data_IF_967100299339
#
_entry.id   IF_967100299339
#
_cell.length_a   1.000
_cell.length_b   1.000
_cell.length_c   1.000
_cell.angle_alpha   90.00
_cell.angle_beta   90.00
_cell.angle_gamma   90.00
#
_symmetry.space_group_name_H-M   'P 1'
#
loop_
_entity.id
_entity.type
_entity.pdbx_description
1 polymer ?
#
# COMPACT_ATOMS: atom_id res chain seq x y z
N UNK A 1 -12.54 21.31 -39.23
CA UNK A 1 -11.96 21.88 -38.15
C UNK A 1 -12.52 22.03 -36.91
N UNK A 2 -12.06 20.62 -36.34
CA UNK A 2 -13.08 20.70 -34.78
C UNK A 2 -11.72 21.13 -33.88
N UNK A 3 -13.00 21.69 -33.15
CA UNK A 3 -12.61 22.61 -31.60
C UNK A 3 -12.84 21.53 -30.62
N UNK A 4 -11.55 20.85 -30.27
CA UNK A 4 -11.55 20.15 -29.29
C UNK A 4 -11.23 21.25 -28.02
N UNK A 5 -12.07 22.04 -27.27
CA UNK A 5 -11.77 21.88 -25.96
C UNK A 5 -11.59 21.96 -25.40
N UNK A 6 -10.70 22.12 -24.84
CA UNK A 6 -10.28 21.20 -23.38
C UNK A 6 -11.42 21.18 -21.68
N UNK A 7 -11.67 20.35 -21.62
CA UNK A 7 -12.51 20.35 -20.20
C UNK A 7 -11.57 19.70 -19.47
N UNK A 8 -10.44 20.65 -19.16
CA UNK A 8 -9.54 20.06 -18.12
C UNK A 8 -8.99 21.16 -16.94
N UNK A 9 -9.37 22.37 -17.21
CA UNK A 9 -8.71 23.74 -16.70
C UNK A 9 -9.56 23.95 -15.30
N UNK A 10 -10.38 23.34 -15.14
CA UNK A 10 -11.58 23.58 -13.64
C UNK A 10 -11.22 22.66 -12.47
N UNK A 11 -10.99 21.40 -13.34
CA UNK A 11 -10.86 20.45 -12.14
C UNK A 11 -8.88 20.56 -11.64
N UNK A 12 -8.32 21.29 -12.23
CA UNK A 12 -6.72 21.31 -12.07
C UNK A 12 -6.24 22.22 -10.85
N UNK A 13 -7.25 23.17 -11.10
CA UNK A 13 -7.38 24.27 -10.30
C UNK A 13 -8.01 23.68 -8.39
N UNK A 14 -9.00 23.06 -8.63
CA UNK A 14 -8.98 22.59 -7.51
C UNK A 14 -8.02 22.00 -6.67
N UNK A 15 -7.48 20.89 -7.62
CA UNK A 15 -6.31 19.89 -7.14
C UNK A 15 -5.13 20.59 -6.79
N UNK A 16 -4.71 21.88 -7.40
CA UNK A 16 -3.79 22.66 -7.08
C UNK A 16 -3.62 23.25 -5.85
N UNK A 17 -5.17 23.81 -5.54
CA UNK A 17 -5.64 24.36 -4.35
C UNK A 17 -5.09 23.62 -2.85
N UNK A 18 -5.84 22.36 -2.76
CA UNK A 18 -6.03 21.14 -2.30
C UNK A 18 -4.21 20.79 -1.66
N UNK A 19 -3.63 20.61 -2.78
CA UNK A 19 -2.33 19.93 -2.58
C UNK A 19 -1.47 21.73 -1.97
N UNK A 20 -1.65 22.48 -2.44
CA UNK A 20 -1.02 23.77 -1.39
C UNK A 20 -1.81 24.10 -0.19
N UNK A 21 -3.18 23.88 0.24
CA UNK A 21 -3.69 23.75 1.22
C UNK A 21 -3.18 22.81 2.04
N UNK A 22 -2.73 21.47 1.79
CA UNK A 22 -1.96 20.47 2.78
C UNK A 22 -0.35 21.01 3.27
N UNK A 23 0.14 21.42 2.30
CA UNK A 23 1.37 21.94 2.34
C UNK A 23 1.91 22.92 3.04
N UNK A 24 0.54 24.05 3.30
CA UNK A 24 0.76 24.75 3.91
C UNK A 24 -0.03 24.20 5.22
N UNK A 25 -0.81 23.66 5.81
CA UNK A 25 -1.16 22.98 7.13
C UNK A 25 0.54 21.79 7.66
N UNK A 26 0.69 21.19 6.69
CA UNK A 26 1.44 20.19 7.57
C UNK A 26 2.68 20.62 7.63
N UNK A 27 3.24 21.60 6.85
CA UNK A 27 4.70 22.25 7.34
C UNK A 27 4.22 23.12 8.46
N UNK A 28 3.53 24.03 8.75
CA UNK A 28 2.88 24.49 10.34
C UNK A 28 2.79 23.87 11.29
N UNK A 29 2.44 22.21 10.76
CA UNK A 29 1.78 21.45 11.95
C UNK A 29 3.14 20.80 12.34
N UNK A 30 4.23 21.00 11.52
CA UNK A 30 5.31 20.14 11.79
C UNK A 30 6.52 21.41 12.53
N UNK A 31 6.47 22.44 12.25
CA UNK A 31 6.82 23.81 12.83
C UNK A 31 8.18 23.82 11.76
N UNK A 32 8.11 24.01 10.47
CA UNK A 32 9.25 23.66 10.04
C UNK A 32 9.49 25.27 9.27
N UNK A 33 8.41 25.79 9.61
CA UNK A 33 8.64 27.30 9.41
C UNK A 33 9.13 28.15 10.20
N UNK A 34 9.62 27.79 11.67
CA UNK A 34 10.42 28.30 12.91
C UNK A 34 11.88 28.43 12.29
N UNK A 35 12.77 29.55 12.56
CA UNK A 35 13.91 29.81 12.42
C UNK A 35 15.20 28.88 12.77
N UNK A 36 14.49 27.90 13.69
CA UNK A 36 15.58 26.45 14.65
C UNK A 36 14.67 25.30 14.89
N UNK A 37 15.19 24.61 13.98
CA UNK A 37 14.44 23.32 13.57
C UNK A 37 14.71 22.41 15.15
N UNK A 38 13.41 21.78 15.90
CA UNK A 38 13.10 21.01 16.79
C UNK A 38 13.92 21.71 17.67
N UNK A 39 14.06 23.45 18.20
CA UNK A 39 14.96 23.76 19.10
C UNK A 39 16.09 23.79 19.26
N UNK A 40 16.60 23.25 18.71
CA UNK A 40 18.47 23.20 17.88
C UNK A 40 18.74 24.52 17.51
N UNK A 41 20.25 24.72 17.64
CA UNK A 41 20.75 25.27 16.73
C UNK A 41 20.84 25.26 15.30
N UNK A 42 20.20 24.46 14.87
CA UNK A 42 20.26 24.24 13.53
C UNK A 42 18.88 24.20 13.32
N UNK A 43 19.42 25.06 11.32
CA UNK A 43 18.03 25.26 10.89
C UNK A 43 17.66 23.91 9.94
N UNK A 44 16.07 23.71 9.21
CA UNK A 44 15.98 22.39 8.88
C UNK A 44 16.56 22.10 7.88
N UNK A 45 17.33 23.19 7.03
CA UNK A 45 18.10 22.31 5.76
C UNK A 45 19.64 21.69 6.63
N UNK A 46 20.35 22.71 7.62
CA UNK A 46 21.58 22.11 8.21
C UNK A 46 20.87 20.57 8.84
N UNK A 47 20.06 20.18 9.42
CA UNK A 47 19.87 19.28 9.82
C UNK A 47 19.41 18.04 8.86
N UNK A 48 18.87 18.60 8.03
CA UNK A 48 18.94 17.42 6.87
C UNK A 48 19.97 17.01 6.34
N UNK A 49 21.08 18.29 5.95
CA UNK A 49 22.48 17.69 5.88
C UNK A 49 23.01 16.71 6.52
N UNK A 50 22.87 17.07 7.90
CA UNK A 50 23.87 16.39 8.92
C UNK A 50 22.70 14.67 8.93
N UNK A 51 21.53 14.35 8.89
CA UNK A 51 20.94 13.04 8.31
C UNK A 51 21.56 12.75 7.17
N UNK A 52 21.78 13.02 5.99
CA UNK A 52 22.48 12.69 5.33
C UNK A 52 23.66 12.00 5.38
N UNK A 53 24.57 12.60 6.41
CA UNK A 53 25.92 12.67 6.59
C UNK A 53 25.42 11.64 7.43
N UNK A 54 24.88 10.72 7.81
CA UNK A 54 24.90 10.05 9.04
C UNK A 54 24.55 8.38 8.21
N UNK A 55 23.76 8.72 6.94
CA UNK A 55 23.42 7.74 6.36
C UNK A 55 24.60 7.16 5.65
N UNK A 56 26.01 7.51 5.41
CA UNK A 56 26.99 6.59 5.16
C UNK A 56 28.52 6.82 6.13
N UNK A 57 29.32 6.07 6.03
CA UNK A 57 30.63 6.63 6.51
C UNK A 57 31.23 7.81 6.11
N UNK A 58 31.65 7.85 5.19
CA UNK A 58 32.06 8.93 4.35
C UNK A 58 30.83 9.78 2.86
N UNK A 59 31.26 10.77 2.69
CA UNK A 59 30.43 11.68 1.92
C UNK A 59 31.15 12.38 0.82
N UNK A 60 31.09 12.06 -0.45
CA UNK A 60 31.60 13.50 -1.31
C UNK A 60 30.71 14.75 -1.80
N UNK A 61 31.07 15.85 -1.37
CA UNK A 61 30.37 17.18 -1.39
C UNK A 61 29.40 17.31 -2.25
N UNK A 62 30.28 16.79 -3.96
CA UNK A 62 29.20 16.45 -5.00
C UNK A 62 27.77 15.88 -5.01
N UNK A 63 27.91 15.14 -4.04
CA UNK A 63 26.70 13.97 -3.44
C UNK A 63 25.75 14.69 -2.81
N UNK A 64 26.44 15.14 -1.56
CA UNK A 64 25.69 15.70 -0.90
C UNK A 64 24.60 17.11 -1.34
N UNK A 65 25.17 17.94 -2.26
CA UNK A 65 24.40 18.73 -2.87
C UNK A 65 23.35 18.05 -4.19
N UNK A 66 23.66 17.41 -4.60
CA UNK A 66 22.65 16.87 -5.14
C UNK A 66 21.79 16.46 -4.68
N UNK A 67 22.07 15.60 -3.65
CA UNK A 67 20.98 15.07 -2.46
C UNK A 67 20.11 16.08 -2.06
N UNK A 68 20.49 17.38 -1.36
CA UNK A 68 19.61 17.92 -0.33
C UNK A 68 19.72 19.25 -1.50
N UNK A 69 19.45 19.17 -2.80
CA UNK A 69 19.63 20.02 -4.27
C UNK A 69 19.32 21.32 -3.15
N UNK A 70 20.94 22.16 -3.12
CA UNK A 70 21.35 23.60 -2.23
C UNK A 70 22.14 24.54 -3.11
N UNK A 71 22.05 25.27 -3.09
CA UNK A 71 23.37 26.52 -3.57
C UNK A 71 24.70 25.93 -3.03
N UNK A 72 25.68 25.89 -4.12
CA UNK A 72 27.57 25.25 -4.05
C UNK A 72 27.76 26.56 -2.92
N UNK A 73 27.25 27.69 -2.79
CA UNK A 73 28.33 28.96 -1.85
C UNK A 73 27.60 28.32 -0.22
N UNK A 74 26.20 28.20 -0.37
CA UNK A 74 25.39 27.52 1.02
C UNK A 74 25.71 26.59 1.57
N UNK A 75 26.02 25.87 0.64
CA UNK A 75 26.77 24.34 1.77
C UNK A 75 27.99 24.57 1.65
N UNK A 76 29.02 25.09 0.81
CA UNK A 76 30.62 25.60 1.67
C UNK A 76 30.35 26.42 2.87
N UNK A 77 29.76 27.29 3.40
CA UNK A 77 29.55 27.88 4.37
C UNK A 77 28.68 27.13 5.82
N UNK A 78 27.60 26.14 5.15
CA UNK A 78 27.48 25.09 6.22
C UNK A 78 28.67 24.51 6.46
N UNK A 79 29.09 23.61 5.26
CA UNK A 79 30.24 22.27 5.84
C UNK A 79 31.01 23.53 6.82
N UNK A 80 31.71 24.67 6.32
CA UNK A 80 32.98 25.54 7.05
C UNK A 80 32.61 25.17 8.19
N UNK A 81 30.95 25.80 8.85
CA UNK A 81 30.93 26.16 10.51
C UNK A 81 30.84 24.78 10.49
N UNK A 82 30.23 23.49 10.43
CA UNK A 82 30.35 22.38 11.08
C UNK A 82 31.49 21.72 11.34
N UNK A 83 32.37 21.65 10.14
CA UNK A 83 33.89 21.76 10.43
C UNK A 83 34.29 22.65 11.85
N UNK A 84 34.44 23.57 11.69
CA UNK A 84 34.46 24.44 13.17
C UNK A 84 33.97 24.17 14.17
N UNK A 85 32.73 23.93 14.05
CA UNK A 85 31.85 23.69 15.39
C UNK A 85 32.53 21.81 15.59
N UNK A 86 33.42 21.54 15.01
CA UNK A 86 33.87 19.99 15.24
C UNK A 86 32.66 18.90 15.08
N UNK A 87 31.87 19.25 14.65
CA UNK A 87 30.41 18.32 13.76
C UNK A 87 30.89 17.29 12.82
N UNK A 88 31.88 17.80 12.14
CA UNK A 88 32.16 16.90 10.72
C UNK A 88 33.91 17.12 10.88
N UNK A 89 34.43 16.35 9.87
CA UNK A 89 35.59 16.03 9.33
C UNK A 89 35.87 16.18 8.12
N UNK A 90 37.28 16.40 7.31
CA UNK A 90 36.92 16.76 5.95
C UNK A 90 38.20 15.72 5.98
N UNK A 91 38.07 15.05 4.90
CA UNK A 91 39.30 14.09 4.77
C UNK A 91 39.75 13.85 3.10
N UNK A 92 41.01 13.29 2.63
CA UNK A 92 40.79 13.31 1.15
C UNK A 92 40.56 12.46 0.80
N UNK A 93 40.09 11.89 -0.02
CA UNK A 93 39.60 10.52 -0.58
C UNK A 93 40.93 9.38 -0.60
N UNK A 94 40.64 7.93 -0.54
CA UNK A 94 41.35 7.31 -0.11
C UNK A 94 41.61 6.24 -1.91
N UNK A 95 40.91 6.71 -2.58
CA UNK A 95 40.36 6.46 -3.72
C UNK A 95 41.05 7.69 -4.70
N UNK A 96 40.94 9.04 -4.51
CA UNK A 96 41.14 9.64 -5.29
C UNK A 96 41.33 11.04 -4.87
N UNK A 97 42.94 10.95 -4.59
CA UNK A 97 43.22 12.35 -3.38
C UNK A 97 42.99 13.89 -3.87
N UNK A 98 42.57 13.48 -4.95
CA UNK A 98 41.88 15.32 -5.46
C UNK A 98 40.58 15.62 -4.80
N UNK A 99 39.75 14.15 -4.28
CA UNK A 99 38.07 14.50 -3.84
C UNK A 99 38.85 14.69 -2.26
N UNK A 100 37.60 15.37 -2.17
CA UNK A 100 37.41 15.73 -0.74
C UNK A 100 35.73 15.10 -0.07
N UNK A 101 36.34 14.04 1.05
CA UNK A 101 35.24 13.39 1.43
C UNK A 101 35.19 13.73 3.08
N UNK A 102 33.84 13.85 3.23
CA UNK A 102 33.35 14.39 4.88
C UNK A 102 32.48 13.39 5.45
N UNK A 103 32.93 13.21 6.51
CA UNK A 103 32.51 12.06 7.64
C UNK A 103 32.02 13.47 9.11
N UNK A 104 31.45 12.54 9.73
CA UNK A 104 30.93 12.63 10.76
C UNK A 104 31.51 12.55 11.97
N UNK A 105 32.08 13.33 12.95
CA UNK A 105 32.86 13.17 14.11
C UNK A 105 32.10 12.47 15.34
N UNK A 106 32.49 12.00 16.26
CA UNK A 106 32.09 11.49 17.62
C UNK A 106 30.85 12.34 17.79
N UNK A 107 31.51 13.56 18.30
CA UNK A 107 30.56 14.98 18.61
C UNK A 107 29.39 14.81 17.19
N UNK A 108 29.60 14.97 15.98
CA UNK A 108 28.41 14.78 15.13
C UNK A 108 27.54 13.64 14.72
N UNK A 109 27.91 12.57 15.42
CA UNK A 109 26.91 11.21 15.41
C UNK A 109 26.20 11.64 16.65
N UNK A 110 26.57 12.25 17.77
CA UNK A 110 25.67 12.78 18.79
C UNK A 110 24.66 13.60 18.76
N UNK A 111 25.40 14.76 18.27
CA UNK A 111 24.21 16.09 17.24
C UNK A 111 23.06 15.33 16.69
N UNK A 112 23.47 14.49 15.48
CA UNK A 112 22.65 13.82 14.88
C UNK A 112 21.48 13.28 15.65
N UNK A 113 21.92 12.01 16.62
CA UNK A 113 21.20 11.47 17.60
C UNK A 113 19.80 11.99 18.44
N UNK A 114 20.93 13.24 18.78
CA UNK A 114 19.77 14.27 19.72
C UNK A 114 18.38 14.37 18.61
N UNK A 115 19.24 15.48 17.50
CA UNK A 115 18.39 15.73 16.12
C UNK A 115 17.09 14.97 16.03
N UNK A 116 17.46 13.36 15.89
CA UNK A 116 16.83 12.17 15.60
C UNK A 116 15.88 11.74 16.90
N UNK A 117 16.19 12.15 18.25
CA UNK A 117 15.00 11.77 19.37
C UNK A 117 14.05 12.60 19.05
N UNK A 118 14.61 14.03 19.11
CA UNK A 118 13.39 15.38 19.28
C UNK A 118 12.29 15.20 17.76
N UNK A 119 12.75 14.47 16.95
CA UNK A 119 11.75 14.47 16.13
C UNK A 119 11.22 13.36 16.09
N UNK A 120 11.86 12.27 16.73
CA UNK A 120 10.67 10.96 17.09
C UNK A 120 9.76 11.35 18.21
N UNK A 121 10.04 12.07 18.92
CA UNK A 121 9.68 12.82 20.11
C UNK A 121 8.12 13.87 19.77
N UNK A 122 8.97 14.65 18.77
CA UNK A 122 7.21 15.39 18.08
C UNK A 122 6.65 14.96 17.16
N UNK A 123 7.06 13.51 16.60
CA UNK A 123 6.21 12.86 16.05
C UNK A 123 4.94 11.49 16.46
N UNK A 124 5.98 11.18 18.35
CA UNK A 124 5.32 10.67 18.95
C UNK A 124 3.86 11.47 19.60
N UNK A 125 4.33 12.58 20.39
CA UNK A 125 3.38 13.31 20.68
C UNK A 125 2.38 13.63 19.39
N UNK A 126 2.31 14.15 18.28
CA UNK A 126 1.36 13.69 17.62
C UNK A 126 0.72 12.63 17.02
N UNK A 127 1.14 11.47 17.27
CA UNK A 127 0.48 10.46 17.36
C UNK A 127 -0.03 10.35 18.46
N UNK A 128 0.28 10.59 19.27
CA UNK A 128 -0.40 10.42 20.65
C UNK A 128 -1.80 11.05 20.87
N UNK A 129 -1.75 11.79 20.32
CA UNK A 129 -3.02 12.89 20.41
C UNK A 129 -4.19 12.19 19.88
N UNK A 130 -3.55 10.88 18.76
CA UNK A 130 -4.94 10.40 17.68
C UNK A 130 -5.46 8.79 18.46
N UNK A 131 -6.81 8.25 18.27
CA UNK A 131 -7.43 7.13 18.42
C UNK A 131 -6.61 6.56 17.24
N UNK A 132 -6.66 5.12 17.78
CA UNK A 132 -5.94 3.93 16.53
C UNK A 132 -6.38 4.09 15.15
N UNK A 133 -7.80 3.95 15.50
CA UNK A 133 -8.00 4.40 13.80
C UNK A 133 -7.83 5.56 13.16
N UNK A 134 -7.94 6.69 13.61
CA UNK A 134 -7.17 7.77 13.26
C UNK A 134 -5.56 8.05 12.97
N UNK A 135 -4.64 7.40 13.51
CA UNK A 135 -3.70 6.87 13.63
C UNK A 135 -3.34 5.98 12.15
N UNK A 136 -4.10 5.10 11.95
CA UNK A 136 -3.93 4.04 10.78
C UNK A 136 -4.54 4.81 9.61
N UNK A 137 -5.56 5.56 9.74
CA UNK A 137 -5.86 6.50 8.67
C UNK A 137 -4.76 7.55 8.10
N UNK A 138 -3.77 8.26 9.35
CA UNK A 138 -3.05 9.09 9.12
C UNK A 138 -1.87 8.35 8.24
N UNK A 139 -1.43 7.61 8.95
CA UNK A 139 -0.12 6.41 8.31
C UNK A 139 -0.31 5.95 6.93
N UNK A 140 -1.98 5.70 6.65
CA UNK A 140 -2.20 5.16 4.96
C UNK A 140 -2.40 6.30 4.12
N UNK A 141 -2.42 7.29 4.51
CA UNK A 141 -2.81 8.35 3.91
C UNK A 141 -1.27 9.13 3.34
N UNK A 142 -0.61 8.96 4.60
CA UNK A 142 0.88 9.85 4.25
C UNK A 142 1.64 8.72 2.78
N UNK A 143 1.61 7.46 2.90
CA UNK A 143 1.87 5.68 2.51
C UNK A 143 1.47 6.00 0.55
N UNK A 144 -0.05 6.22 0.88
CA UNK A 144 -0.79 6.96 -0.44
C UNK A 144 0.46 7.72 -1.17
N UNK A 145 0.42 9.30 -0.71
CA UNK A 145 0.84 9.94 -0.77
C UNK A 145 2.79 9.92 -1.68
N UNK A 146 3.17 8.99 -0.94
CA UNK A 146 4.35 9.05 -0.92
C UNK A 146 4.64 8.24 -2.22
N UNK A 147 3.87 6.81 -2.32
CA UNK A 147 3.32 6.11 -3.43
C UNK A 147 3.53 6.62 -4.61
N UNK A 148 2.30 7.74 -4.77
CA UNK A 148 1.56 8.10 -5.50
C UNK A 148 2.63 9.08 -6.80
N UNK A 149 3.61 9.97 -5.27
CA UNK A 149 4.53 10.72 -5.93
C UNK A 149 5.85 10.36 -6.33
N UNK A 150 6.52 9.12 -5.99
CA UNK A 150 7.57 8.60 -6.36
C UNK A 150 7.72 7.30 -7.31
N UNK A 151 6.54 7.13 -7.72
CA UNK A 151 5.87 6.18 -8.78
C UNK A 151 6.49 4.63 -8.62
N UNK A 152 6.57 4.67 -6.86
CA UNK A 152 7.72 3.52 -6.23
C UNK A 152 6.60 2.57 -5.29
N UNK A 153 6.01 1.70 -5.27
CA UNK A 153 5.36 0.95 -4.36
C UNK A 153 6.24 0.03 -3.34
N UNK A 154 6.30 0.70 -2.39
CA UNK A 154 7.05 0.03 -1.03
C UNK A 154 6.26 -1.23 -1.16
N UNK A 155 7.59 -2.66 -0.68
CA UNK A 155 7.02 -3.78 -0.57
C UNK A 155 6.19 -3.97 0.87
N UNK A 156 5.16 -4.39 0.04
CA UNK A 156 4.24 -4.77 1.56
C UNK A 156 4.14 -6.18 1.97
N UNK A 157 3.74 -6.23 2.66
CA UNK A 157 3.50 -7.62 3.64
C UNK A 157 2.46 -7.31 3.68
N UNK A 158 1.64 -9.05 3.49
CA UNK A 158 0.33 -8.95 3.72
C UNK A 158 0.46 -10.09 4.57
N UNK A 159 -1.09 -10.97 5.14
CA UNK A 159 -1.00 -11.57 6.08
C UNK A 159 -2.20 -12.18 5.42
N UNK A 160 -2.71 -13.87 5.61
CA UNK A 160 -4.32 -14.17 5.54
C UNK A 160 -4.66 -14.50 6.66
N UNK A 161 -5.71 -14.04 7.31
CA UNK A 161 -6.52 -14.32 8.88
C UNK A 161 -8.05 -15.01 8.36
N UNK A 162 -8.51 -15.29 9.60
CA UNK A 162 -9.55 -15.94 9.23
C UNK A 162 -10.62 -14.42 9.34
N UNK A 163 -11.86 -14.50 9.00
CA UNK A 163 -12.79 -13.38 9.44
C UNK A 163 -13.33 -12.73 10.48
N UNK A 164 -12.93 -11.70 10.74
CA UNK A 164 -13.64 -10.82 12.02
C UNK A 164 -14.74 -10.06 11.89
N UNK A 165 -15.72 -9.79 13.21
CA UNK A 165 -16.53 -8.92 13.16
C UNK A 165 -16.35 -8.00 12.45
N UNK A 166 -17.25 -6.96 10.93
CA UNK A 166 -17.28 -6.22 10.44
C UNK A 166 -16.78 -6.73 8.54
N UNK A 167 -15.98 -8.14 8.74
CA UNK A 167 -15.46 -8.26 7.56
C UNK A 167 -16.46 -8.74 6.19
N UNK A 168 -17.18 -9.31 6.73
CA UNK A 168 -19.05 -9.95 6.26
C UNK A 168 -19.33 -8.40 5.41
N UNK A 169 -19.70 -7.33 6.09
CA UNK A 169 -19.90 -6.30 5.52
C UNK A 169 -19.31 -5.47 4.53
N UNK A 170 -18.12 -5.11 4.98
CA UNK A 170 -16.83 -5.12 4.00
C UNK A 170 -16.87 -6.07 2.82
N UNK A 171 -16.69 -7.51 2.50
CA UNK A 171 -17.08 -8.22 1.54
C UNK A 171 -18.00 -8.01 0.65
N UNK A 172 -19.46 -7.54 1.38
CA UNK A 172 -20.54 -7.36 0.02
C UNK A 172 -20.15 -6.10 0.14
N UNK A 173 -19.76 -5.11 0.34
CA UNK A 173 -19.66 -4.01 -0.14
C UNK A 173 -18.79 -3.53 -1.00
N UNK A 174 -16.97 -4.34 -0.55
CA UNK A 174 -16.39 -3.95 -1.55
C UNK A 174 -16.41 -4.98 -3.33
N UNK A 175 -17.34 -6.02 -3.09
CA UNK A 175 -17.66 -6.95 -3.99
C UNK A 175 -18.47 -5.88 -5.06
N UNK A 176 -19.85 -5.61 -4.14
CA UNK A 176 -20.86 -4.45 -4.95
C UNK A 176 -20.20 -3.73 -5.54
N UNK A 177 -19.40 -2.17 -5.13
CA UNK A 177 -18.54 -1.22 -5.75
C UNK A 177 -17.66 -1.22 -6.88
N UNK A 178 -16.56 -2.32 -5.99
CA UNK A 178 -15.46 -2.55 -7.68
C UNK A 178 -16.40 -3.44 -8.80
N UNK A 179 -17.08 -4.27 -8.60
CA UNK A 179 -17.89 -4.75 -9.65
C UNK A 179 -18.76 -3.74 -10.28
N UNK A 180 -19.37 -2.68 -9.77
CA UNK A 180 -20.09 -1.91 -10.23
C UNK A 180 -19.14 -1.02 -11.16
N UNK A 181 -17.61 -0.25 -10.27
CA UNK A 181 -17.09 0.50 -11.42
C UNK A 181 -16.63 -0.03 -12.47
N UNK A 182 -15.80 -1.05 -12.02
CA UNK A 182 -15.13 -1.91 -13.37
C UNK A 182 -15.40 -2.85 -14.43
N UNK A 183 -16.57 -3.22 -14.14
CA UNK A 183 -17.44 -3.99 -14.87
C UNK A 183 -18.82 -3.58 -15.65
N UNK A 184 -19.43 -2.20 -14.65
CA UNK A 184 -20.57 -2.01 -14.70
C UNK A 184 -21.73 -3.17 -14.49
N UNK A 185 -21.67 -3.71 -13.33
CA UNK A 185 -22.50 -4.41 -12.26
C UNK A 185 -23.75 -3.88 -12.15
N UNK A 186 -24.54 -4.48 -12.45
CA UNK A 186 -26.07 -3.50 -11.35
C UNK A 186 -26.12 -4.13 -9.74
N UNK A 187 -27.08 -4.01 -8.95
CA UNK A 187 -27.05 -4.25 -7.50
C UNK A 187 -27.67 -5.99 -7.35
N UNK A 188 -28.05 -6.03 -8.41
CA UNK A 188 -28.47 -7.58 -8.12
C UNK A 188 -27.21 -8.79 -8.05
N UNK A 189 -26.31 -7.97 -8.33
CA UNK A 189 -24.99 -9.02 -8.03
C UNK A 189 -24.62 -8.43 -6.35
N UNK A 190 -24.42 -7.66 -6.33
CA UNK A 190 -24.46 -7.18 -4.40
C UNK A 190 -25.15 -7.95 -3.66
N UNK A 191 -26.72 -8.33 -4.37
CA UNK A 191 -27.75 -9.02 -3.52
C UNK A 191 -26.92 -9.94 -3.92
N UNK A 192 -26.48 -11.10 -5.23
CA UNK A 192 -25.67 -12.48 -4.55
C UNK A 192 -24.68 -12.54 -3.43
N UNK A 193 -24.00 -11.66 -3.83
CA UNK A 193 -22.95 -11.61 -2.70
C UNK A 193 -23.44 -11.53 -1.29
N UNK A 194 -24.04 -11.19 -0.86
CA UNK A 194 -25.14 -10.70 0.53
C UNK A 194 -25.97 -12.06 0.92
N UNK A 195 -26.42 -13.21 0.05
CA UNK A 195 -26.62 -13.94 0.06
C UNK A 195 -25.79 -15.22 0.17
N UNK A 196 -25.19 -14.93 -0.77
CA UNK A 196 -23.53 -16.68 -0.49
C UNK A 196 -22.76 -15.81 1.74
N UNK A 197 -22.65 -14.74 1.54
CA UNK A 197 -22.27 -14.38 2.62
C UNK A 197 -23.21 -14.54 3.88
N UNK A 198 -24.40 -14.45 4.30
CA UNK A 198 -25.51 -14.90 4.77
C UNK A 198 -25.41 -16.20 5.03
N UNK A 199 -25.70 -17.25 3.72
CA UNK A 199 -25.48 -18.62 4.15
C UNK A 199 -24.38 -19.45 4.91
N UNK A 200 -22.83 -18.72 4.18
CA UNK A 200 -21.67 -19.30 4.72
C UNK A 200 -21.88 -18.83 6.57
N UNK A 201 -22.72 -17.95 6.79
CA UNK A 201 -22.13 -17.56 8.30
C UNK A 201 -23.34 -18.11 9.14
N UNK A 202 -24.76 -18.30 8.62
CA UNK A 202 -25.81 -19.35 8.93
C UNK A 202 -25.12 -20.97 9.30
N UNK A 203 -24.91 -21.19 7.97
CA UNK A 203 -24.87 -22.75 7.62
C UNK A 203 -23.43 -23.09 7.82
N UNK A 204 -22.47 -22.71 7.86
CA UNK A 204 -20.82 -23.22 8.36
C UNK A 204 -21.03 -24.16 8.87
N UNK A 205 -20.23 -25.21 8.27
CA UNK A 205 -19.43 -25.98 8.78
C UNK A 205 -17.89 -25.82 9.07
N UNK A 206 -17.34 -25.79 10.14
CA UNK A 206 -15.95 -24.80 10.21
C UNK A 206 -15.08 -26.37 9.51
N UNK A 207 -15.14 -27.71 9.58
CA UNK A 207 -14.65 -28.60 9.39
C UNK A 207 -14.88 -28.77 7.55
N UNK A 208 -15.36 -28.05 6.90
CA UNK A 208 -15.85 -28.02 5.71
C UNK A 208 -15.53 -26.90 4.74
N UNK A 209 -15.73 -26.02 5.51
CA UNK A 209 -15.94 -24.18 5.30
C UNK A 209 -14.89 -23.49 5.83
N UNK A 210 -14.33 -22.04 4.92
CA UNK A 210 -13.69 -21.39 5.64
C UNK A 210 -13.35 -20.36 4.77
N UNK A 211 -13.29 -19.14 5.32
CA UNK A 211 -13.12 -17.98 4.45
C UNK A 211 -11.56 -17.02 5.01
N UNK A 212 -10.91 -16.39 4.10
CA UNK A 212 -9.68 -15.75 4.43
C UNK A 212 -9.94 -14.32 3.72
N UNK A 213 -9.64 -13.42 4.86
CA UNK A 213 -9.41 -11.46 4.71
C UNK A 213 -7.80 -11.70 4.49
N UNK A 214 -7.33 -11.50 2.98
CA UNK A 214 -6.26 -10.49 2.98
C UNK A 214 -6.27 -9.45 3.73
N UNK A 215 -4.93 -9.10 4.59
CA UNK A 215 -5.10 -7.77 5.11
C UNK A 215 -3.66 -7.37 4.97
N UNK A 216 -3.40 -5.83 4.54
CA UNK A 216 -2.02 -5.39 4.10
C UNK A 216 -2.19 -3.95 5.54
N UNK A 217 -0.85 -3.93 6.08
CA UNK A 217 -1.10 -2.93 6.86
C UNK A 217 -2.35 -2.89 7.71
N UNK A 218 -3.04 -3.85 8.57
CA UNK A 218 -4.21 -3.37 8.98
C UNK A 218 -5.31 -3.47 8.42
N UNK A 219 -5.39 -3.34 6.82
CA UNK A 219 -6.59 -3.08 6.02
C UNK A 219 -6.91 -4.05 5.36
N UNK A 220 -8.18 -4.20 5.20
CA UNK A 220 -8.63 -5.97 4.31
C UNK A 220 -8.07 -4.98 3.10
N UNK A 221 -7.37 -6.08 2.81
CA UNK A 221 -6.85 -6.21 0.82
C UNK A 221 -7.40 -7.14 0.20
N UNK A 222 -8.10 -8.28 0.22
CA UNK A 222 -8.96 -9.50 -0.77
C UNK A 222 -9.48 -10.21 0.35
N UNK A 223 -10.59 -10.85 -0.41
CA UNK A 223 -11.22 -12.16 0.53
C UNK A 223 -11.25 -13.45 -0.77
N UNK A 224 -11.46 -14.54 0.40
CA UNK A 224 -11.96 -15.69 -0.73
C UNK A 224 -12.46 -16.63 0.04
N UNK A 225 -13.72 -17.01 -0.51
CA UNK A 225 -14.42 -18.03 0.44
C UNK A 225 -14.03 -19.90 -0.28
N UNK A 226 -14.07 -20.82 0.92
CA UNK A 226 -14.21 -22.30 0.35
C UNK A 226 -15.83 -22.74 1.04
N UNK A 227 -16.63 -23.09 0.25
CA UNK A 227 -17.81 -23.48 0.73
C UNK A 227 -17.78 -24.83 0.22
N UNK A 228 -18.64 -25.57 0.57
CA UNK A 228 -19.14 -27.10 0.84
C UNK A 228 -20.11 -27.36 -0.84
N UNK A 229 -20.13 -27.54 -1.86
CA UNK A 229 -21.01 -28.01 -2.94
C UNK A 229 -21.85 -28.83 -2.81
N UNK A 230 -20.65 -30.92 -2.30
CA UNK A 230 -21.53 -31.87 -2.24
C UNK A 230 -20.25 -32.46 -1.43
N UNK A 231 -20.54 -33.66 -0.33
CA UNK A 231 -19.87 -34.31 -0.18
C UNK A 231 -18.11 -34.62 -0.41
N UNK A 232 -18.10 -34.67 -1.61
CA UNK A 232 -16.52 -34.86 -2.38
C UNK A 232 -16.07 -33.32 -2.90
N UNK A 233 -16.74 -32.93 -3.34
CA UNK A 233 -16.63 -31.10 -4.11
C UNK A 233 -16.43 -30.28 -2.85
N UNK A 234 -15.33 -29.75 -2.99
CA UNK A 234 -15.33 -27.85 -2.54
C UNK A 234 -15.87 -26.97 -3.35
N UNK A 235 -16.42 -25.55 -3.31
CA UNK A 235 -16.26 -24.77 -4.23
C UNK A 235 -15.65 -23.18 -3.73
N UNK A 236 -14.86 -22.81 -4.98
CA UNK A 236 -14.39 -21.26 -4.09
C UNK A 236 -15.53 -20.38 -4.87
N UNK A 237 -15.47 -19.66 -4.15
CA UNK A 237 -16.08 -18.10 -4.43
C UNK A 237 -15.40 -16.78 -3.51
N UNK A 238 -16.48 -15.96 -4.44
CA UNK A 238 -16.08 -14.53 -3.31
C UNK A 238 -14.43 -14.23 -3.43
N UNK A 239 -13.57 -14.62 -4.50
CA UNK A 239 -12.18 -14.53 -5.07
C UNK A 239 -12.02 -12.66 -5.15
N UNK A 240 -11.45 -11.87 -4.27
CA UNK A 240 -11.50 -10.26 -4.42
C UNK A 240 -10.37 -9.93 -4.26
N UNK A 241 -9.44 -8.98 -4.52
CA UNK A 241 -8.77 -8.40 -4.53
C UNK A 241 -8.59 -7.09 -4.96
N UNK A 242 -8.07 -5.84 -3.91
CA UNK A 242 -8.67 -4.23 -3.87
C UNK A 242 -7.49 -3.77 -4.79
N UNK A 243 -8.18 -2.82 -5.34
CA UNK A 243 -7.31 -2.50 -6.90
C UNK A 243 -5.79 -2.13 -6.68
N UNK A 244 -5.49 -1.20 -5.46
CA UNK A 244 -4.88 -0.69 -4.25
C UNK A 244 -3.53 -1.79 -4.34
N UNK A 245 -4.10 -3.05 -3.82
CA UNK A 245 -3.28 -4.36 -3.56
C UNK A 245 -3.19 -5.37 -4.44
N UNK A 246 -3.29 -5.25 -5.83
CA UNK A 246 -3.11 -5.88 -6.61
C UNK A 246 -1.64 -5.74 -7.18
N UNK A 247 -0.92 -6.91 -8.07
CA UNK A 247 0.18 -6.75 -8.25
C UNK A 247 1.22 -7.56 -6.74
N UNK A 248 0.45 -7.68 -5.89
CA UNK A 248 1.22 -8.23 -4.39
C UNK A 248 1.03 -9.65 -4.69
N UNK A 249 0.51 -10.75 -5.68
CA UNK A 249 0.41 -11.84 -5.42
C UNK A 249 -0.65 -12.47 -4.63
N UNK A 250 -1.54 -11.41 -3.90
CA UNK A 250 -2.51 -11.91 -2.78
C UNK A 250 -3.11 -13.02 -3.67
N UNK A 251 -3.91 -12.52 -4.70
CA UNK A 251 -4.93 -13.47 -5.33
C UNK A 251 -4.48 -14.96 -5.51
N UNK A 252 -3.21 -15.10 -5.78
CA UNK A 252 -3.04 -16.34 -6.01
C UNK A 252 -2.50 -17.24 -4.47
N UNK A 253 -2.14 -16.32 -3.70
CA UNK A 253 -1.90 -16.59 -2.25
C UNK A 253 -3.38 -17.32 -1.61
N UNK A 254 -4.28 -16.90 -1.80
CA UNK A 254 -5.68 -16.33 -1.43
C UNK A 254 -6.40 -17.64 -2.49
N UNK A 255 -6.26 -18.46 -3.48
CA UNK A 255 -6.39 -19.78 -4.12
C UNK A 255 -5.35 -20.54 -3.97
N UNK A 256 -4.73 -20.23 -3.36
CA UNK A 256 -3.45 -21.61 -2.32
C UNK A 256 -3.94 -22.05 -1.14
N UNK A 257 -4.68 -21.50 -0.61
CA UNK A 257 -5.09 -21.20 1.00
C UNK A 257 -6.09 -22.07 0.55
N UNK A 258 -7.16 -21.93 -0.54
CA UNK A 258 -8.62 -22.47 -0.20
C UNK A 258 -7.99 -24.24 -1.15
N UNK A 259 -7.15 -24.20 -1.86
CA UNK A 259 -6.79 -25.42 -2.34
C UNK A 259 -6.19 -26.73 -0.86
N UNK A 260 -5.22 -25.94 -0.30
CA UNK A 260 -4.98 -26.33 1.06
C UNK A 260 -5.99 -26.60 1.67
N UNK A 261 -6.89 -25.89 1.84
CA UNK A 261 -8.32 -26.10 3.29
C UNK A 261 -9.02 -27.09 2.62
N UNK A 262 -8.86 -27.20 1.23
CA UNK A 262 -9.82 -28.54 0.47
C UNK A 262 -9.35 -29.71 0.67
N UNK A 263 -8.10 -29.72 0.28
CA UNK A 263 -7.41 -31.01 0.44
C UNK A 263 -7.39 -31.74 1.96
N UNK A 264 -7.37 -30.60 2.96
CA UNK A 264 -7.42 -31.01 4.04
C UNK A 264 -8.44 -31.48 4.69
N UNK A 265 -9.43 -31.29 4.36
CA UNK A 265 -11.02 -30.98 4.38
C UNK A 265 -11.46 -32.34 4.11
N UNK A 266 -10.86 -32.83 3.21
CA UNK A 266 -11.08 -34.20 2.45
C UNK A 266 -11.79 -33.82 1.25
N UNK A 267 -11.80 -33.33 0.48
CA UNK A 267 -12.40 -32.97 -0.69
C UNK A 267 -11.49 -33.68 -1.75
N UNK A 268 -12.04 -34.66 -2.63
CA UNK A 268 -11.31 -34.62 -4.22
C UNK A 268 -11.83 -34.21 -4.91
N UNK A 269 -12.08 -32.69 -5.07
CA UNK A 269 -12.54 -32.03 -6.28
C UNK A 269 -12.97 -30.55 -5.83
N UNK A 270 -12.33 -29.76 -6.23
CA UNK A 270 -12.89 -28.06 -6.65
C UNK A 270 -13.49 -27.87 -7.41
N UNK A 271 -14.66 -26.78 -7.16
CA UNK A 271 -15.33 -25.89 -8.64
C UNK A 271 -14.99 -24.22 -8.19
N UNK A 272 -15.14 -23.80 -9.25
CA UNK A 272 -15.52 -21.94 -9.18
C UNK A 272 -16.74 -22.17 -10.24
N UNK A 273 -17.43 -20.85 -10.14
CA UNK A 273 -17.96 -19.89 -10.91
C UNK A 273 -17.57 -18.84 -11.53
N UNK A 274 -17.27 -18.14 -13.09
CA UNK A 274 -16.82 -16.36 -13.11
C UNK A 274 -17.31 -16.52 -14.44
N UNK A 275 -17.13 -15.27 -14.73
CA UNK A 275 -17.74 -14.43 -16.35
C UNK A 275 -16.43 -14.32 -17.24
N UNK A 276 -16.51 -14.30 -18.15
CA UNK A 276 -15.46 -14.31 -19.30
C UNK A 276 -14.39 -12.74 -19.09
N UNK A 277 -15.34 -11.64 -18.91
CA UNK A 277 -14.81 -10.68 -18.81
C UNK A 277 -14.02 -10.20 -17.61
N UNK A 278 -13.83 -11.32 -16.47
CA UNK A 278 -12.92 -11.13 -15.05
C UNK A 278 -11.50 -12.21 -15.52
N UNK A 279 -11.06 -11.46 -16.22
CA UNK A 279 -9.80 -12.09 -17.33
C UNK A 279 -8.45 -12.02 -16.02
N UNK A 280 -7.97 -11.17 -15.29
CA UNK A 280 -7.39 -11.58 -14.20
C UNK A 280 -7.38 -12.44 -13.09
N UNK A 281 -9.05 -12.82 -12.94
CA UNK A 281 -9.15 -14.17 -11.88
C UNK A 281 -9.02 -15.25 -12.78
N UNK A 282 -9.29 -15.33 -14.08
CA UNK A 282 -8.87 -16.59 -14.61
C UNK A 282 -7.81 -17.04 -14.99
N UNK A 283 -6.75 -15.65 -15.20
CA UNK A 283 -5.22 -15.97 -15.07
C UNK A 283 -4.69 -16.76 -13.93
N UNK A 284 -5.26 -16.28 -12.76
CA UNK A 284 -4.78 -17.16 -11.47
C UNK A 284 -5.54 -18.10 -11.45
N UNK A 285 -6.47 -18.46 -11.73
CA UNK A 285 -7.26 -20.14 -11.50
C UNK A 285 -6.56 -21.27 -12.63
N UNK A 286 -5.66 -20.44 -14.03
CA UNK A 286 -5.07 -21.21 -14.77
C UNK A 286 -3.85 -21.48 -14.44
N UNK A 287 -3.36 -20.85 -13.15
CA UNK A 287 -1.93 -21.00 -13.10
C UNK A 287 -2.32 -22.21 -11.69
N UNK A 288 -3.16 -22.05 -10.78
CA UNK A 288 -3.63 -23.28 -9.99
C UNK A 288 -4.26 -23.95 -10.78
N UNK A 289 -4.15 -24.69 -12.05
CA UNK A 289 -4.29 -25.46 -12.34
C UNK A 289 -6.01 -25.92 -12.53
N UNK A 290 -6.46 -25.15 -12.85
CA UNK A 290 -8.41 -25.10 -13.19
C UNK A 290 -8.29 -25.16 -14.19
N UNK A 291 -9.08 -26.17 -14.88
CA UNK A 291 -8.99 -26.48 -16.30
C UNK A 291 -11.06 -26.02 -16.52
N UNK A 292 -11.19 -25.48 -17.43
CA UNK A 292 -12.51 -25.02 -18.16
C UNK A 292 -13.53 -26.54 -18.23
N UNK A 293 -14.94 -26.41 -17.95
CA UNK A 293 -15.37 -27.53 -17.94
C UNK A 293 -16.77 -27.08 -19.11
N UNK A 294 -16.97 -25.71 -18.55
CA UNK A 294 -18.27 -25.24 -19.69
C UNK A 294 -18.27 -23.91 -19.48
N UNK A 295 -18.85 -23.35 -20.97
CA UNK A 295 -19.20 -22.10 -20.77
C UNK A 295 -20.70 -21.57 -21.46
N UNK A 296 -21.57 -20.68 -20.83
CA UNK A 296 -22.45 -20.33 -21.80
C UNK A 296 -23.11 -18.92 -21.29
N UNK A 297 -23.87 -18.46 -22.11
CA UNK A 297 -24.31 -17.06 -22.48
C UNK A 297 -25.33 -16.51 -21.25
N UNK A 298 -25.46 -15.80 -20.81
CA UNK A 298 -27.11 -15.37 -19.77
C UNK A 298 -26.67 -13.90 -19.63
N UNK A 299 -27.83 -13.42 -19.14
CA UNK A 299 -28.05 -12.28 -18.99
C UNK A 299 -28.37 -11.93 -17.47
N UNK A 300 -27.25 -11.11 -16.96
CA UNK A 300 -27.45 -11.23 -15.46
C UNK A 300 -26.56 -9.83 -15.06
N UNK A 301 -26.77 -9.26 -13.72
CA UNK A 301 -25.72 -8.33 -13.24
C UNK A 301 -26.27 -6.94 -14.28
N UNK A 302 -27.80 -7.34 -15.36
CA UNK A 302 -27.68 -5.53 -16.09
C UNK A 302 -27.05 -5.68 -17.47
N UNK A 303 -26.07 -7.03 -17.38
CA UNK A 303 -25.11 -7.50 -18.75
C UNK A 303 -25.43 -8.78 -19.34
N UNK A 304 -25.00 -8.70 -20.85
CA UNK A 304 -24.65 -9.81 -21.59
C UNK A 304 -23.45 -10.41 -20.98
N UNK A 305 -22.94 -11.59 -20.54
CA UNK A 305 -22.05 -12.29 -19.94
C UNK A 305 -21.93 -13.75 -20.28
N UNK A 306 -20.66 -14.33 -20.62
CA UNK A 306 -20.38 -15.54 -20.78
C UNK A 306 -20.25 -16.44 -19.64
N UNK A 307 -20.47 -16.74 -18.64
CA UNK A 307 -20.41 -17.87 -17.45
C UNK A 307 -19.49 -18.97 -17.39
N UNK A 308 -18.58 -19.00 -17.10
CA UNK A 308 -17.97 -20.25 -17.05
C UNK A 308 -17.38 -20.76 -15.79
N UNK A 309 -17.49 -22.24 -15.81
CA UNK A 309 -17.66 -23.16 -15.19
C UNK A 309 -16.35 -23.90 -14.76
N UNK A 310 -15.30 -23.89 -13.89
CA UNK A 310 -14.35 -24.54 -13.72
C UNK A 310 -13.69 -25.23 -12.78
N UNK A 311 -13.08 -26.35 -12.98
CA UNK A 311 -12.41 -27.39 -12.00
C UNK A 311 -11.15 -28.26 -11.67
N UNK A 312 -10.92 -28.39 -11.02
CA UNK A 312 -9.53 -28.60 -10.83
C UNK A 312 -9.73 -30.33 -9.40
N UNK A 313 -9.01 -31.42 -10.02
CA UNK A 313 -8.83 -32.81 -9.54
C UNK A 313 -7.87 -31.69 -7.78
N UNK A 314 -7.83 -32.60 -6.69
CA UNK A 314 -7.18 -32.19 -5.42
C UNK A 314 -6.26 -32.89 -5.15
#
# INVERSE_FOLDING_TARGET
MNDLTVEGTADDGAAVAAVRGFNRFYTNALGLLRGKYLDTPYSLTEARLLFELAQRETSEVTDLRRTVDIDPGYLSRILARFESDGVIARQRSAADGRRQVIQLTGSGREVVAGLDARSADQVRDMLAALCDDDRRRLLDAMRVVTETLTGSPQPRGYLLREPRSGDMGWVVQRNGVLYAEEFGWDASYEALVARIVADYVEKRDPEAEAAWIAEVDGVPAGCVFCVREDAATARLRLLLVEPWARGLGIGGRLVDEVLRFARRAGYSRITLWTNDVLADARRIYQRAGFTLDDESRHHSFGRDLTSQNWSRDL
#
